data_IF_205856354654
#
_entry.id   IF_205856354654
#
_cell.length_a   1.000
_cell.length_b   1.000
_cell.length_c   1.000
_cell.angle_alpha   90.00
_cell.angle_beta   90.00
_cell.angle_gamma   90.00
#
_symmetry.space_group_name_H-M   'P 1'
#
loop_
_entity.id
_entity.type
_entity.pdbx_description
1 polymer ?
#
# COMPACT_ATOMS: atom_id res chain seq x y z
N UNK A 1 -19.07 -2.71 17.37
CA UNK A 1 -19.53 -3.46 18.73
C UNK A 1 -19.35 -2.31 19.93
N UNK A 2 -20.62 -2.43 20.97
CA UNK A 2 -20.81 -1.72 21.76
C UNK A 2 -20.49 -2.35 23.15
N UNK A 3 -19.93 -1.58 24.41
CA UNK A 3 -20.08 -2.42 25.88
C UNK A 3 -20.48 -1.36 26.83
N UNK A 4 -20.84 -1.96 28.26
CA UNK A 4 -21.47 -1.30 28.96
C UNK A 4 -23.09 -0.65 28.52
N UNK A 5 -23.67 -1.25 27.98
CA UNK A 5 -24.90 -1.18 27.65
C UNK A 5 -25.79 -1.26 29.04
N UNK A 6 -26.31 0.13 28.83
CA UNK A 6 -26.77 0.56 30.03
C UNK A 6 -28.54 0.65 29.53
N UNK A 7 -29.53 0.41 30.27
CA UNK A 7 -30.96 0.89 30.08
C UNK A 7 -30.93 2.26 30.51
N UNK A 8 -31.92 2.77 29.76
CA UNK A 8 -31.95 4.37 30.34
C UNK A 8 -33.27 4.35 30.75
N UNK A 9 -33.24 5.47 31.81
CA UNK A 9 -34.94 5.89 32.49
C UNK A 9 -36.05 6.28 31.13
N UNK A 10 -35.41 5.97 30.00
CA UNK A 10 -36.47 6.28 28.68
C UNK A 10 -36.48 4.33 27.97
N UNK A 11 -36.39 3.34 28.56
CA UNK A 11 -36.18 2.23 28.07
C UNK A 11 -35.60 2.54 26.88
N UNK A 12 -34.46 2.21 26.50
CA UNK A 12 -33.75 2.75 25.45
C UNK A 12 -32.58 1.75 25.97
N UNK A 13 -31.75 0.82 25.11
CA UNK A 13 -30.92 -0.04 25.21
C UNK A 13 -29.43 0.76 25.02
N UNK A 14 -29.04 1.87 25.29
CA UNK A 14 -27.66 3.15 25.16
C UNK A 14 -26.79 1.59 25.61
N UNK A 15 -25.52 1.42 24.47
CA UNK A 15 -24.35 1.10 24.58
C UNK A 15 -23.47 2.21 24.26
N UNK A 16 -22.33 2.41 24.64
CA UNK A 16 -21.03 3.20 24.29
C UNK A 16 -20.72 2.15 23.37
N UNK A 17 -20.39 3.33 22.18
CA UNK A 17 -19.72 2.32 20.62
C UNK A 17 -18.16 2.37 20.78
N UNK A 18 -17.76 1.24 21.05
CA UNK A 18 -16.14 0.37 21.24
C UNK A 18 -16.34 1.04 19.81
N UNK A 19 -15.35 2.69 20.28
CA UNK A 19 -14.59 2.95 19.04
C UNK A 19 -12.58 1.58 18.85
N UNK A 20 -13.40 0.70 18.59
CA UNK A 20 -11.85 0.12 18.11
C UNK A 20 -11.35 0.75 16.68
N UNK A 21 -11.21 2.10 17.19
CA UNK A 21 -10.19 2.58 16.03
C UNK A 21 -9.11 1.30 15.50
N UNK A 22 -8.72 1.16 14.07
CA UNK A 22 -7.51 -0.51 14.28
C UNK A 22 -6.46 1.05 14.41
N UNK A 23 -5.91 0.72 15.61
CA UNK A 23 -4.37 0.93 15.56
C UNK A 23 -3.99 1.12 14.56
N UNK A 24 -3.11 1.99 13.54
CA UNK A 24 -2.97 1.78 12.59
C UNK A 24 -1.20 2.43 12.73
N UNK A 25 -0.15 2.07 12.68
CA UNK A 25 0.79 2.36 12.94
C UNK A 25 1.42 3.69 11.99
N UNK A 26 0.67 4.09 11.41
CA UNK A 26 0.65 5.45 9.80
C UNK A 26 -1.07 5.40 9.53
N UNK A 27 -1.91 6.46 10.47
CA UNK A 27 -3.03 7.25 10.97
C UNK A 27 -3.49 7.51 9.72
N UNK A 28 -2.69 8.03 8.67
CA UNK A 28 -3.07 9.24 7.95
C UNK A 28 -3.07 8.40 6.76
N UNK A 29 -2.56 6.89 6.64
CA UNK A 29 -2.64 6.37 5.37
C UNK A 29 -4.02 5.10 5.71
N UNK A 30 -4.09 4.83 6.81
CA UNK A 30 -5.04 3.93 7.44
C UNK A 30 -4.26 2.52 7.25
N UNK A 31 -2.80 2.44 7.68
CA UNK A 31 -2.33 1.25 6.68
C UNK A 31 -1.24 0.73 7.69
N UNK A 32 -0.63 -0.13 7.92
CA UNK A 32 0.87 -0.44 9.01
C UNK A 32 1.50 -0.49 8.45
N UNK A 33 2.98 -0.64 9.05
CA UNK A 33 4.08 -0.58 8.73
C UNK A 33 4.28 -2.15 7.66
N UNK A 34 4.32 -1.94 6.48
CA UNK A 34 4.49 -3.02 5.34
C UNK A 34 3.57 -3.75 4.59
N UNK A 35 1.94 -3.12 5.31
CA UNK A 35 1.31 -3.42 4.41
C UNK A 35 1.62 -2.55 3.11
N UNK A 36 0.99 -3.62 1.77
CA UNK A 36 1.10 -3.21 0.53
C UNK A 36 -0.12 -2.02 0.19
N UNK A 37 0.74 -1.01 -0.63
CA UNK A 37 0.28 0.41 -0.95
C UNK A 37 0.50 0.51 -2.57
N UNK A 38 0.51 1.43 -2.69
CA UNK A 38 0.60 2.33 -4.46
C UNK A 38 1.54 3.75 -4.15
N UNK A 39 2.91 3.73 -4.71
CA UNK A 39 3.51 4.99 -4.08
C UNK A 39 3.23 5.83 -6.03
N UNK A 40 2.81 5.54 -6.77
CA UNK A 40 1.88 6.15 -7.71
C UNK A 40 3.18 6.38 -8.76
N UNK A 41 3.92 5.40 -8.93
CA UNK A 41 5.47 5.56 -9.29
C UNK A 41 5.52 4.29 -10.72
N UNK A 42 4.99 4.52 -11.84
CA UNK A 42 4.68 3.25 -12.64
C UNK A 42 6.14 2.19 -13.08
N UNK A 43 7.07 3.04 -12.49
CA UNK A 43 8.55 2.53 -12.50
C UNK A 43 9.05 1.67 -11.10
N UNK A 44 8.26 1.59 -10.10
CA UNK A 44 8.25 0.66 -9.09
C UNK A 44 7.26 -0.64 -8.74
N UNK A 45 8.02 -1.26 -7.89
CA UNK A 45 6.59 -2.34 -7.94
C UNK A 45 7.35 -2.90 -6.32
N UNK A 46 6.10 -3.67 -6.12
CA UNK A 46 5.95 -4.33 -4.52
C UNK A 46 6.20 -3.17 -3.47
N UNK A 47 5.28 -2.14 -3.64
CA UNK A 47 5.16 -0.99 -2.89
C UNK A 47 4.40 -1.56 -1.37
N UNK A 48 5.41 -1.51 -0.17
CA UNK A 48 4.93 -0.97 0.96
C UNK A 48 5.37 -0.07 2.25
N UNK A 49 4.46 0.05 3.19
CA UNK A 49 4.36 1.24 3.63
C UNK A 49 5.81 1.35 4.55
N UNK A 50 6.76 2.31 4.76
CA UNK A 50 7.89 2.39 5.37
C UNK A 50 7.66 2.99 6.72
N UNK A 51 8.56 2.47 8.07
CA UNK A 51 8.73 3.24 9.28
C UNK A 51 8.31 4.56 9.13
N UNK A 52 8.66 5.12 8.28
CA UNK A 52 8.25 6.82 7.91
C UNK A 52 7.04 7.49 7.44
N UNK A 53 6.27 6.59 7.46
CA UNK A 53 4.95 6.21 6.96
C UNK A 53 4.87 6.70 5.49
N UNK A 54 5.26 6.75 4.48
CA UNK A 54 5.68 6.44 3.42
C UNK A 54 5.21 5.59 2.48
N UNK A 55 4.70 5.57 0.99
CA UNK A 55 4.36 3.87 -0.01
C UNK A 55 5.72 4.58 -0.49
N UNK A 56 6.78 3.56 -0.63
CA UNK A 56 7.71 2.91 -1.58
C UNK A 56 8.07 1.93 -2.01
N UNK A 57 8.08 1.71 -3.48
CA UNK A 57 8.12 0.28 -4.13
C UNK A 57 9.79 0.26 -4.62
N UNK A 58 9.85 -0.54 -5.19
CA UNK A 58 11.39 -1.43 -5.63
C UNK A 58 11.62 -0.65 -7.22
N UNK A 59 12.03 -0.47 -7.36
CA UNK A 59 13.19 -0.07 -9.19
C UNK A 59 12.63 -0.70 -10.11
N UNK A 60 11.57 -1.32 -10.53
CA UNK A 60 11.39 -2.19 -12.03
C UNK A 60 12.85 -1.98 -12.92
N UNK A 61 13.75 -2.54 -12.40
CA UNK A 61 15.14 -2.53 -13.66
C UNK A 61 14.52 -2.96 -15.20
N UNK A 62 13.52 -2.23 -15.94
CA UNK A 62 13.91 -2.34 -17.31
C UNK A 62 15.07 -2.17 -18.03
N UNK A 63 15.74 -3.58 -18.19
CA UNK A 63 16.98 -3.84 -19.00
C UNK A 63 15.93 -3.57 -20.10
N UNK A 64 16.42 -2.88 -21.58
CA UNK A 64 15.61 -3.31 -22.67
C UNK A 64 16.16 -5.00 -22.91
N UNK A 65 15.33 -5.75 -23.35
CA UNK A 65 15.93 -6.85 -23.76
C UNK A 65 15.94 -6.68 -25.04
N UNK A 66 17.00 -6.48 -25.81
CA UNK A 66 18.09 -6.52 -26.62
C UNK A 66 17.63 -8.42 -26.99
N UNK A 67 17.60 -8.40 -28.13
CA UNK A 67 17.63 -10.10 -28.55
C UNK A 67 19.75 -9.87 -27.99
N UNK A 68 20.22 -8.96 -28.81
CA UNK A 68 21.76 -9.04 -28.75
C UNK A 68 22.19 -7.62 -28.02
N UNK A 69 21.99 -7.57 -26.51
CA UNK A 69 22.33 -7.00 -25.48
C UNK A 69 24.38 -6.36 -25.85
N UNK A 70 24.77 -6.87 -26.09
CA UNK A 70 25.89 -6.06 -26.43
C UNK A 70 26.25 -5.33 -27.88
N UNK A 71 24.70 -5.24 -28.75
CA UNK A 71 25.21 -4.11 -30.18
C UNK A 71 23.57 -3.25 -29.59
N UNK A 72 23.34 -3.71 -28.05
CA UNK A 72 21.71 -2.42 -28.23
C UNK A 72 20.61 -2.49 -29.35
N UNK A 73 20.65 -3.62 -29.85
CA UNK A 73 19.79 -4.35 -31.11
C UNK A 73 18.92 -5.25 -30.82
N UNK A 74 17.81 -5.33 -31.33
CA UNK A 74 16.96 -6.54 -31.70
C UNK A 74 16.77 -6.92 -33.01
N UNK A 75 16.33 -8.68 -32.74
CA UNK A 75 16.11 -9.70 -33.93
C UNK A 75 15.47 -8.44 -34.87
N UNK A 76 15.90 -8.13 -36.23
CA UNK A 76 15.18 -7.53 -37.29
C UNK A 76 15.68 -6.54 -37.46
N UNK A 77 16.73 -5.53 -36.48
CA UNK A 77 16.99 -4.13 -36.62
C UNK A 77 17.98 -4.30 -38.18
N UNK A 78 17.63 -2.97 -38.69
CA UNK A 78 18.60 -3.00 -40.24
C UNK A 78 19.43 -2.49 -39.70
N UNK A 79 20.97 -3.15 -40.07
CA UNK A 79 22.50 -3.18 -40.31
C UNK A 79 22.55 -2.06 -41.22
N UNK A 80 23.55 -1.47 -40.95
CA UNK A 80 24.04 -0.26 -42.26
C UNK A 80 25.78 -0.98 -42.31
#
# INVERSE_FOLDING_TARGET
>A
MTENDVVTEDCECVGTPIIVEPEFDCPSLQANIGDSCDDGDDMTENDVVTEDCECVGTPIIVEPEFDCPSLEANIGDSCD
#
